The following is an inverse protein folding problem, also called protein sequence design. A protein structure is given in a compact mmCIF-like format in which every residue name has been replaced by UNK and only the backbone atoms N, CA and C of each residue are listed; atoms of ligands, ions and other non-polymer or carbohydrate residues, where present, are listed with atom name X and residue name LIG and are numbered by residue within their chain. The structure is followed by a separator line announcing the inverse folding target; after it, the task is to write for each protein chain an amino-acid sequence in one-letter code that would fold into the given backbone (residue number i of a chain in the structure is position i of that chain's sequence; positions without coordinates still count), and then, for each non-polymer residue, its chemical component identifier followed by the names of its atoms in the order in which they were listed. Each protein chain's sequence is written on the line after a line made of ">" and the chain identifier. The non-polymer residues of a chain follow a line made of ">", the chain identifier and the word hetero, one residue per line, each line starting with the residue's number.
data_IF_647649313769
#
_entry.id   IF_647649313769
#
_cell.length_a   1.000
_cell.length_b   1.000
_cell.length_c   1.000
_cell.angle_alpha   90.00
_cell.angle_beta   90.00
_cell.angle_gamma   90.00
#
_symmetry.space_group_name_H-M   'P 1'
#
loop_
_entity.id
_entity.type
_entity.pdbx_description
1 polymer ?
#
# COMPACT_ATOMS: atom_id res chain seq x y z
N UNK A 1 -25.20 -2.66 -5.33
CA UNK A 1 -25.90 -1.66 -4.79
C UNK A 1 -25.09 -2.22 -3.46
N UNK A 2 -24.08 -0.74 -2.56
CA UNK A 2 -23.74 -0.63 -1.25
C UNK A 2 -24.67 -0.05 -0.35
N UNK A 3 -25.62 -0.64 0.62
CA UNK A 3 -26.22 -0.11 1.51
C UNK A 3 -25.26 0.53 2.40
N UNK A 4 -25.01 1.57 2.88
CA UNK A 4 -24.08 1.78 4.31
C UNK A 4 -24.38 0.40 5.75
N UNK A 5 -25.25 0.09 5.47
CA UNK A 5 -25.60 -0.73 6.96
C UNK A 5 -24.35 -1.92 6.65
N UNK A 6 -24.33 -2.29 5.54
CA UNK A 6 -23.55 -3.06 4.93
C UNK A 6 -22.37 -3.50 5.58
N UNK A 7 -21.45 -2.51 5.58
CA UNK A 7 -20.17 -2.12 6.04
C UNK A 7 -19.72 -2.44 7.69
N UNK A 8 -21.34 -2.13 8.48
CA UNK A 8 -21.50 -2.27 9.80
C UNK A 8 -21.68 -3.01 10.16
N UNK A 9 -22.02 -4.40 9.64
CA UNK A 9 -22.08 -5.48 10.35
C UNK A 9 -21.28 -6.41 10.94
N UNK A 10 -19.67 -5.98 10.23
CA UNK A 10 -18.51 -6.18 10.89
C UNK A 10 -18.03 -5.61 11.88
N UNK A 11 -18.51 -4.12 12.64
CA UNK A 11 -18.74 -3.65 13.58
C UNK A 11 -19.45 -4.55 14.85
N UNK A 12 -20.64 -4.35 14.13
CA UNK A 12 -21.76 -4.89 15.30
C UNK A 12 -21.30 -6.54 15.68
N UNK A 13 -20.62 -7.41 14.59
CA UNK A 13 -20.33 -8.75 15.26
C UNK A 13 -18.75 -8.73 16.31
N UNK A 14 -18.32 -7.40 16.03
CA UNK A 14 -16.99 -7.34 16.70
C UNK A 14 -17.19 -6.51 17.93
N UNK A 15 -18.44 -6.00 18.21
CA UNK A 15 -19.13 -5.47 19.48
C UNK A 15 -18.51 -3.77 19.30
N UNK A 16 -18.45 -3.36 18.19
CA UNK A 16 -17.69 -1.74 18.51
C UNK A 16 -18.54 -1.15 18.43
N UNK A 17 -19.91 -1.10 17.77
CA UNK A 17 -20.65 -0.27 17.26
C UNK A 17 -21.32 0.18 19.05
N UNK A 18 -21.33 1.71 18.89
CA UNK A 18 -22.22 2.16 20.15
C UNK A 18 -23.74 1.49 20.15
N UNK A 19 -24.68 2.13 21.71
CA UNK A 19 -25.91 1.74 21.88
C UNK A 19 -26.93 2.08 20.73
N UNK A 20 -26.68 3.20 20.54
CA UNK A 20 -27.63 4.05 19.56
C UNK A 20 -27.39 3.20 18.13
N UNK A 21 -26.11 3.48 17.91
CA UNK A 21 -25.67 2.59 16.47
C UNK A 21 -26.35 1.08 16.21
N UNK A 22 -26.20 0.36 17.21
CA UNK A 22 -26.63 -0.97 17.38
C UNK A 22 -28.19 -1.29 17.04
N UNK A 23 -29.01 0.11 17.61
CA UNK A 23 -30.37 -0.34 17.89
C UNK A 23 -30.94 -0.08 16.29
N UNK A 24 -30.28 1.22 16.13
CA UNK A 24 -30.71 1.67 14.34
C UNK A 24 -30.57 0.57 13.68
N UNK A 25 -29.24 -0.21 13.56
CA UNK A 25 -28.57 -1.12 12.52
C UNK A 25 -30.25 -2.74 13.04
N UNK A 26 -30.32 -2.81 14.27
CA UNK A 26 -31.39 -3.66 14.48
C UNK A 26 -32.45 -3.70 13.91
N UNK A 27 -33.09 -2.25 13.93
CA UNK A 27 -34.22 -1.76 13.48
C UNK A 27 -34.10 -2.04 11.77
N UNK A 28 -32.94 -1.67 11.32
CA UNK A 28 -32.47 -2.10 10.01
C UNK A 28 -32.42 -3.35 9.41
N UNK A 29 -32.13 -4.13 10.18
CA UNK A 29 -31.89 -6.00 10.14
C UNK A 29 -33.40 -6.20 9.89
N UNK A 30 -34.79 -5.50 10.81
CA UNK A 30 -35.77 -6.29 10.83
C UNK A 30 -36.42 -6.62 9.21
N UNK A 31 -36.15 -5.13 8.78
CA UNK A 31 -36.98 -4.68 7.37
C UNK A 31 -36.22 -5.02 6.14
N UNK A 32 -34.64 -5.43 6.23
CA UNK A 32 -33.42 -5.85 4.83
C UNK A 32 -33.34 -7.15 4.98
N UNK A 33 -33.90 -8.20 4.36
CA UNK A 33 -33.70 -9.50 4.48
C UNK A 33 -32.33 -9.44 3.94
N UNK A 34 -31.60 -8.91 3.05
CA UNK A 34 -29.98 -8.89 2.52
C UNK A 34 -29.20 -8.59 3.29
N UNK A 35 -29.62 -7.77 4.26
CA UNK A 35 -28.21 -7.69 5.22
C UNK A 35 -28.45 -8.82 6.59
N UNK A 36 -30.06 -8.82 6.87
CA UNK A 36 -29.64 -9.98 7.70
C UNK A 36 -29.32 -11.52 6.88
N UNK A 37 -29.34 -12.03 5.77
CA UNK A 37 -29.01 -12.70 5.14
C UNK A 37 -27.49 -12.91 5.61
N UNK A 38 -26.41 -11.66 5.02
CA UNK A 38 -25.65 -11.14 5.41
C UNK A 38 -24.47 -11.24 5.85
N UNK A 39 -25.33 -10.86 7.09
CA UNK A 39 -24.96 -11.25 9.42
C UNK A 39 -25.25 -12.81 9.35
N UNK A 40 -25.88 -13.15 8.79
CA UNK A 40 -26.38 -14.73 9.14
C UNK A 40 -25.08 -15.77 8.53
N UNK A 41 -24.59 -15.43 7.50
CA UNK A 41 -23.51 -15.77 6.75
C UNK A 41 -22.06 -15.39 7.53
N UNK A 42 -22.32 -14.27 7.92
CA UNK A 42 -20.80 -13.77 8.60
C UNK A 42 -20.85 -14.22 9.87
N UNK A 43 -22.02 -14.68 10.85
CA UNK A 43 -21.96 -15.74 12.27
C UNK A 43 -21.20 -16.65 11.62
N UNK A 44 -21.80 -17.32 10.58
CA UNK A 44 -21.75 -19.07 10.47
C UNK A 44 -19.72 -18.75 10.15
N UNK A 45 -19.37 -17.77 9.72
CA UNK A 45 -18.15 -17.62 9.10
C UNK A 45 -17.18 -17.56 10.36
N UNK A 46 -17.26 -16.89 11.52
CA UNK A 46 -17.17 -16.53 13.39
C UNK A 46 -17.38 -17.90 13.61
N UNK A 47 -18.49 -18.89 13.47
CA UNK A 47 -18.10 -20.13 13.89
C UNK A 47 -17.46 -21.10 13.57
N UNK A 48 -17.32 -21.21 12.44
CA UNK A 48 -16.11 -22.41 11.67
C UNK A 48 -14.79 -21.84 12.24
N UNK A 49 -13.90 -20.56 11.90
CA UNK A 49 -13.22 -19.80 12.69
C UNK A 49 -13.09 -20.32 14.09
N UNK A 50 -13.87 -20.37 14.77
CA UNK A 50 -14.36 -20.41 16.21
C UNK A 50 -13.70 -21.60 16.35
N UNK A 51 -13.93 -22.63 15.88
CA UNK A 51 -13.97 -24.25 15.93
C UNK A 51 -12.72 -24.76 15.10
N UNK A 52 -11.76 -24.17 15.02
CA UNK A 52 -10.27 -24.51 14.23
C UNK A 52 -9.41 -24.56 15.87
N UNK A 53 -8.59 -25.72 15.76
CA UNK A 53 -7.84 -26.28 16.69
C UNK A 53 -6.76 -24.56 16.81
N UNK A 54 -6.61 -24.27 17.82
CA UNK A 54 -5.51 -23.60 18.45
C UNK A 54 -4.17 -24.12 18.06
N UNK A 55 -3.20 -23.63 17.00
CA UNK A 55 -1.98 -24.60 16.74
C UNK A 55 -1.04 -23.84 17.24
N UNK A 56 -0.17 -23.89 18.36
CA UNK A 56 0.72 -23.23 18.30
C UNK A 56 2.15 -23.56 17.49
N UNK A 57 2.87 -22.32 16.59
CA UNK A 57 4.24 -22.89 15.74
C UNK A 57 4.63 -23.68 16.82
N UNK A 58 5.74 -24.87 16.02
CA UNK A 58 6.74 -25.40 16.92
C UNK A 58 8.05 -25.48 16.97
N UNK A 59 8.43 -24.30 17.28
CA UNK A 59 8.86 -23.81 17.69
C UNK A 59 8.97 -21.36 17.94
N UNK A 60 10.05 -21.32 18.66
CA UNK A 60 9.94 -20.22 18.82
C UNK A 60 9.98 -19.10 17.48
N UNK A 61 9.54 -18.93 17.30
CA UNK A 61 9.79 -17.76 16.03
C UNK A 61 10.23 -16.41 16.27
N UNK A 62 10.13 -15.75 17.79
CA UNK A 62 10.41 -14.42 18.04
C UNK A 62 12.35 -14.12 17.75
N UNK A 63 13.07 -15.21 18.06
CA UNK A 63 14.53 -14.71 18.29
C UNK A 63 15.07 -14.15 16.46
N UNK A 64 14.45 -15.42 15.65
CA UNK A 64 14.51 -14.64 14.11
C UNK A 64 14.16 -13.67 13.66
N UNK A 65 12.62 -13.01 14.56
CA UNK A 65 11.77 -12.01 13.56
C UNK A 65 12.59 -10.91 14.58
N UNK A 66 13.15 -11.08 15.69
CA UNK A 66 13.35 -9.94 15.96
C UNK A 66 14.94 -9.56 15.66
N UNK A 67 15.61 -10.69 15.13
CA UNK A 67 17.03 -10.09 14.28
C UNK A 67 16.77 -9.36 13.10
N UNK A 68 15.72 -9.63 11.86
CA UNK A 68 14.97 -8.94 11.36
C UNK A 68 14.80 -7.51 11.39
N UNK A 69 13.68 -7.48 12.32
CA UNK A 69 13.25 -6.79 12.80
C UNK A 69 14.40 -5.54 13.72
N UNK A 70 15.68 -6.03 14.36
CA UNK A 70 16.39 -5.15 14.81
C UNK A 70 17.30 -4.43 13.64
N UNK A 71 17.59 -3.60 13.25
CA UNK A 71 18.29 -2.99 11.98
C UNK A 71 19.63 -3.15 12.28
N UNK A 72 20.62 -4.18 11.70
CA UNK A 72 21.83 -4.70 12.04
C UNK A 72 22.54 -3.11 11.72
N UNK A 73 22.13 -2.46 13.50
CA UNK A 73 23.21 -1.24 13.32
C UNK A 73 24.78 -2.07 13.68
N UNK A 74 25.32 -2.51 12.10
CA UNK A 74 26.84 -2.92 11.79
C UNK A 74 27.32 -2.21 13.28
N UNK A 75 28.18 -2.95 14.17
CA UNK A 75 28.96 -2.53 14.76
C UNK A 75 30.00 -1.57 14.22
N UNK A 76 29.76 -0.19 15.34
CA UNK A 76 30.35 0.42 15.45
C UNK A 76 31.77 -0.32 15.66
N UNK A 77 32.65 -0.57 14.79
CA UNK A 77 33.70 -0.74 14.81
C UNK A 77 34.74 0.01 15.19
N UNK A 78 35.31 -0.51 16.36
CA UNK A 78 36.23 0.54 17.21
C UNK A 78 36.89 1.74 16.02
N UNK A 79 36.64 2.45 16.65
CA UNK A 79 37.47 4.05 15.75
C UNK A 79 38.40 3.74 17.19
N UNK A 80 39.84 3.96 16.67
CA UNK A 80 40.44 4.49 17.31
C UNK A 80 40.36 6.12 18.02
N UNK A 81 39.94 6.32 19.02
CA UNK A 81 39.94 7.90 19.74
C UNK A 81 41.37 8.24 19.34
N UNK A 82 42.00 8.74 18.41
CA UNK A 82 43.07 9.51 17.91
C UNK A 82 42.23 10.45 17.15
N UNK A 83 41.06 11.09 17.58
CA UNK A 83 41.22 13.22 17.62
C UNK A 83 42.49 13.49 17.58
N UNK A 84 44.03 13.73 16.50
CA UNK A 84 44.20 14.47 16.18
C UNK A 84 43.78 15.90 16.48
N UNK A 85 44.01 16.73 17.55
CA UNK A 85 43.15 17.97 17.55
C UNK A 85 44.41 19.03 16.97
N UNK A 86 44.17 18.93 15.97
CA UNK A 86 45.04 20.20 14.90
C UNK A 86 43.89 21.56 15.44
N UNK A 87 44.13 21.90 15.83
CA UNK A 87 43.79 23.21 16.14
C UNK A 87 43.59 24.24 14.77
N UNK A 88 42.61 24.21 13.99
CA UNK A 88 42.81 25.17 13.07
C UNK A 88 42.06 26.65 13.48
N UNK A 89 42.40 27.77 13.23
CA UNK A 89 42.70 28.79 13.60
C UNK A 89 41.80 29.88 12.83
N UNK A 90 40.37 29.57 12.74
CA UNK A 90 39.54 29.83 11.84
C UNK A 90 39.06 31.17 12.59
N UNK A 91 39.80 32.36 11.49
CA UNK A 91 38.81 34.07 11.52
C UNK A 91 37.80 34.19 12.07
N UNK A 92 37.47 34.91 12.67
CA UNK A 92 35.94 35.32 12.84
C UNK A 92 35.28 35.62 11.52
N UNK A 93 36.02 36.05 10.29
CA UNK A 93 35.16 36.36 9.07
C UNK A 93 34.81 34.82 8.42
N UNK A 94 35.93 33.87 8.91
CA UNK A 94 35.11 32.72 8.09
C UNK A 94 33.91 31.87 8.59
N UNK A 95 33.65 32.48 10.04
CA UNK A 95 32.46 31.68 11.11
C UNK A 95 31.10 32.50 10.39
N UNK A 96 30.95 34.06 9.53
CA UNK A 96 29.97 34.32 9.53
C UNK A 96 29.59 34.37 7.90
N UNK A 97 30.33 33.83 7.08
CA UNK A 97 30.00 33.00 5.79
C UNK A 97 29.44 31.69 5.90
N UNK A 98 30.06 31.05 6.81
CA UNK A 98 29.78 29.66 7.01
C UNK A 98 28.29 29.67 7.79
N UNK A 99 27.34 30.48 8.42
CA UNK A 99 26.48 30.66 9.01
C UNK A 99 25.31 31.28 7.97
N UNK A 100 25.64 32.05 7.18
CA UNK A 100 25.33 32.13 5.92
C UNK A 100 24.22 30.75 5.18
N UNK A 101 25.49 30.26 4.74
CA UNK A 101 25.17 28.64 3.96
C UNK A 101 24.51 27.91 4.68
N UNK A 102 24.82 27.83 6.00
CA UNK A 102 24.13 26.88 6.90
C UNK A 102 22.43 27.37 7.26
N UNK A 103 22.47 28.46 7.37
CA UNK A 103 20.77 29.39 7.18
C UNK A 103 20.13 28.99 6.14
N UNK A 104 20.69 28.84 4.61
CA UNK A 104 19.94 29.04 3.42
C UNK A 104 19.79 27.57 3.43
N UNK A 105 20.72 26.06 3.81
CA UNK A 105 20.42 25.01 4.05
C UNK A 105 19.17 24.81 4.43
N UNK A 106 19.01 25.15 5.90
CA UNK A 106 18.07 24.63 7.01
C UNK A 106 16.95 25.23 6.46
N UNK A 107 16.85 26.64 5.91
CA UNK A 107 15.21 26.88 5.25
C UNK A 107 14.84 26.19 4.42
N UNK A 108 15.73 25.72 2.68
CA UNK A 108 15.40 24.89 2.21
C UNK A 108 14.88 23.43 2.21
N UNK A 109 15.34 22.92 3.51
CA UNK A 109 14.86 21.81 3.65
C UNK A 109 13.42 21.56 4.58
N UNK A 110 12.95 23.10 5.14
CA UNK A 110 11.76 22.74 6.25
C UNK A 110 10.39 23.04 5.07
N UNK A 111 10.63 23.41 4.29
CA UNK A 111 9.95 23.99 3.01
C UNK A 111 9.82 22.41 1.94
N UNK A 112 10.43 21.73 1.75
CA UNK A 112 10.00 20.54 1.19
C UNK A 112 9.50 19.51 1.79
N UNK A 113 9.63 19.46 3.39
CA UNK A 113 8.81 18.62 4.47
C UNK A 113 8.01 18.92 4.54
N UNK A 114 7.37 20.29 4.46
CA UNK A 114 5.61 20.74 4.30
C UNK A 114 4.96 20.43 3.25
N UNK A 115 5.73 20.17 2.04
CA UNK A 115 4.63 19.46 1.13
C UNK A 115 4.69 18.00 1.23
N UNK A 116 4.76 17.61 1.91
CA UNK A 116 4.92 15.98 2.20
C UNK A 116 4.17 16.03 3.27
N UNK A 117 3.37 16.52 3.96
CA UNK A 117 1.73 15.73 4.54
C UNK A 117 1.32 14.75 3.32
N UNK A 118 1.94 13.63 3.10
CA UNK A 118 0.78 12.77 2.67
C UNK A 118 0.20 11.89 3.80
N UNK A 119 -1.07 11.32 4.12
CA UNK A 119 -1.79 11.07 4.63
C UNK A 119 -1.80 9.79 5.23
N UNK A 120 -2.40 9.83 6.86
CA UNK A 120 -2.04 8.48 7.51
C UNK A 120 -2.90 7.60 6.82
N UNK A 121 -2.32 6.63 6.70
CA UNK A 121 -3.29 5.17 5.75
C UNK A 121 -3.73 4.21 6.32
N UNK A 122 -4.72 4.80 6.86
CA UNK A 122 -5.51 3.33 8.07
C UNK A 122 -5.85 2.98 6.90
N UNK A 123 -5.29 1.84 7.30
CA UNK A 123 -5.08 0.67 6.17
C UNK A 123 -6.46 -0.63 6.48
N UNK A 124 -7.65 0.45 5.97
CA UNK A 124 -9.19 -0.31 6.47
C UNK A 124 -8.70 -1.67 5.18
N UNK A 125 -8.16 -2.49 5.54
CA UNK A 125 -8.65 -3.75 4.68
C UNK A 125 -9.95 -4.55 4.84
N UNK A 126 -10.97 -3.70 4.17
CA UNK A 126 -12.01 -5.12 3.76
C UNK A 126 -11.39 -5.81 2.59
N UNK A 127 -11.31 -7.41 3.45
CA UNK A 127 -10.96 -8.09 2.50
C UNK A 127 -12.68 -8.72 2.80
N UNK A 128 -13.54 -8.42 2.18
CA UNK A 128 -14.89 -9.09 1.51
C UNK A 128 -14.32 -10.30 0.74
N UNK A 129 -14.46 -11.27 1.97
CA UNK A 129 -14.35 -12.54 1.01
C UNK A 129 -16.12 -12.93 0.73
N UNK A 130 -15.94 -13.61 -0.72
CA UNK A 130 -17.24 -13.85 -1.56
C UNK A 130 -17.46 -15.31 -1.34
N UNK A 131 -18.50 -15.86 -1.36
CA UNK A 131 -18.99 -17.30 -1.30
C UNK A 131 -18.36 -17.88 -2.23
N UNK A 132 -18.20 -19.45 -1.90
CA UNK A 132 -17.26 -20.00 -2.64
C UNK A 132 -17.23 -20.23 -4.05
N UNK A 133 -18.19 -19.82 -4.44
CA UNK A 133 -18.40 -20.17 -5.68
C UNK A 133 -17.91 -19.72 -7.38
N UNK A 134 -16.80 -18.64 -6.86
CA UNK A 134 -16.72 -16.98 -7.22
C UNK A 134 -15.82 -17.30 -7.94
N UNK A 135 -14.32 -18.27 -8.24
CA UNK A 135 -12.94 -18.13 -8.36
C UNK A 135 -12.96 -18.18 -9.96
N UNK A 136 -13.40 -18.36 -10.78
CA UNK A 136 -12.64 -17.69 -12.16
C UNK A 136 -13.81 -16.99 -13.08
N UNK A 137 -14.94 -16.88 -12.89
CA UNK A 137 -15.87 -15.28 -13.58
C UNK A 137 -15.62 -14.12 -12.72
N UNK A 138 -15.17 -14.10 -11.92
CA UNK A 138 -14.98 -12.97 -10.47
C UNK A 138 -13.85 -12.12 -11.05
N UNK A 139 -12.33 -13.30 -10.72
CA UNK A 139 -11.45 -13.09 -10.95
C UNK A 139 -11.12 -12.11 -13.16
N UNK A 140 -11.71 -13.43 -13.78
CA UNK A 140 -11.51 -12.80 -14.97
C UNK A 140 -12.43 -11.58 -14.92
N UNK A 141 -13.51 -11.40 -14.68
CA UNK A 141 -13.99 -10.09 -14.97
C UNK A 141 -13.03 -8.86 -14.42
N UNK A 142 -12.35 -8.92 -13.04
CA UNK A 142 -11.57 -8.11 -12.36
C UNK A 142 -10.40 -7.95 -13.53
N UNK A 143 -10.27 -8.71 -13.66
CA UNK A 143 -8.86 -8.96 -14.67
C UNK A 143 -8.98 -8.02 -16.34
N UNK A 144 -10.32 -8.58 -16.51
CA UNK A 144 -10.85 -7.45 -17.82
C UNK A 144 -10.85 -6.45 -17.48
N UNK A 145 -11.50 -5.36 -16.65
CA UNK A 145 -11.67 -4.42 -16.05
C UNK A 145 -10.48 -3.83 -15.77
N UNK A 146 -9.55 -4.23 -15.62
CA UNK A 146 -8.10 -3.61 -14.96
C UNK A 146 -7.32 -3.49 -16.40
N UNK A 147 -6.77 -5.07 -16.89
CA UNK A 147 -6.23 -4.31 -18.67
C UNK A 147 -7.07 -3.66 -19.27
N UNK A 148 -8.64 -3.35 -19.35
CA UNK A 148 -8.72 -2.00 -20.06
C UNK A 148 -8.36 -0.71 -19.38
N UNK A 149 -8.22 -0.74 -17.97
CA UNK A 149 -7.95 0.76 -17.54
C UNK A 149 -6.83 1.01 -17.83
N UNK A 150 -5.47 -0.28 -17.71
CA UNK A 150 -4.70 0.26 -17.68
C UNK A 150 -4.00 0.42 -19.25
N UNK A 151 -4.93 0.00 -20.60
CA UNK A 151 -4.96 0.07 -21.82
C UNK A 151 -5.31 2.10 -21.75
N UNK A 152 -6.14 2.10 -21.35
CA UNK A 152 -7.13 3.90 -21.51
C UNK A 152 -5.77 4.48 -21.14
N UNK A 153 -4.97 4.54 -19.70
CA UNK A 153 -4.38 4.98 -19.12
C UNK A 153 -2.95 5.19 -20.05
N UNK A 154 -2.41 4.01 -20.44
CA UNK A 154 -1.33 3.98 -21.55
C UNK A 154 -1.76 5.08 -22.35
N UNK A 155 -3.12 4.74 -23.14
CA UNK A 155 -3.03 6.08 -24.03
C UNK A 155 -3.26 7.24 -23.90
N UNK A 156 -3.88 7.60 -23.20
CA UNK A 156 -3.95 8.87 -22.45
C UNK A 156 -2.14 9.09 -22.14
N UNK A 157 -1.49 8.55 -21.45
CA UNK A 157 -0.34 9.48 -21.09
C UNK A 157 1.15 9.09 -22.80
N UNK A 158 0.91 8.40 -23.72
CA UNK A 158 1.14 8.57 -24.92
C UNK A 158 0.63 9.40 -25.35
N UNK A 159 -0.86 9.90 -25.66
CA UNK A 159 -1.29 11.47 -26.16
C UNK A 159 -0.31 12.61 -25.76
N UNK A 160 0.03 12.68 -23.82
CA UNK A 160 0.39 13.87 -23.54
C UNK A 160 1.85 13.73 -22.95
N UNK A 161 2.69 12.87 -23.97
CA UNK A 161 4.03 12.14 -23.70
C UNK A 161 5.12 13.46 -23.97
N UNK A 162 4.52 14.59 -25.00
CA UNK A 162 5.05 15.52 -25.21
C UNK A 162 5.27 16.58 -24.57
N UNK A 163 4.25 17.20 -23.27
CA UNK A 163 4.08 17.99 -22.56
C UNK A 163 5.18 17.38 -21.15
N UNK A 164 5.55 15.93 -20.88
CA UNK A 164 6.82 15.75 -19.87
C UNK A 164 8.05 16.02 -20.56
N UNK A 165 9.13 16.28 -19.36
CA UNK A 165 10.49 16.38 -19.80
C UNK A 165 10.83 15.11 -19.99
N UNK A 166 12.04 15.28 -21.12
CA UNK A 166 12.77 14.05 -21.17
C UNK A 166 13.61 13.11 -20.20
N UNK A 167 13.97 13.93 -19.30
CA UNK A 167 14.25 12.74 -18.33
C UNK A 167 13.26 12.05 -17.39
N UNK A 168 12.02 12.94 -16.77
CA UNK A 168 10.96 12.32 -16.54
C UNK A 168 10.55 11.05 -17.03
N UNK A 169 10.42 11.61 -18.45
CA UNK A 169 9.88 10.13 -19.41
C UNK A 169 10.68 8.72 -19.44
N UNK A 170 11.88 9.47 -19.53
CA UNK A 170 12.98 8.29 -19.09
C UNK A 170 12.67 7.04 -18.05
N UNK A 171 12.29 8.05 -17.02
CA UNK A 171 12.71 7.07 -15.73
C UNK A 171 10.57 6.62 -15.65
N UNK A 172 9.94 7.14 -15.90
CA UNK A 172 8.47 6.60 -16.50
C UNK A 172 8.67 5.52 -16.97
N UNK A 173 9.49 5.36 -17.81
CA UNK A 173 9.26 3.94 -19.15
C UNK A 173 10.20 2.94 -18.52
N UNK A 174 11.66 3.23 -17.96
CA UNK A 174 11.94 1.99 -17.41
C UNK A 174 11.60 1.71 -15.73
N UNK A 175 10.39 2.63 -15.10
CA UNK A 175 9.52 1.61 -14.02
C UNK A 175 8.40 1.08 -14.28
N UNK A 176 8.18 1.43 -15.27
CA UNK A 176 6.65 0.60 -16.31
C UNK A 176 7.56 -0.54 -16.54
N UNK A 177 8.68 -0.49 -17.48
CA UNK A 177 9.13 -1.89 -17.86
C UNK A 177 9.57 -2.97 -16.70
N UNK A 178 9.88 -2.33 -15.60
CA UNK A 178 10.41 -3.15 -14.66
C UNK A 178 8.60 -3.78 -14.05
N UNK A 179 7.46 -2.53 -13.76
CA UNK A 179 6.30 -3.90 -13.61
C UNK A 179 6.06 -4.25 -14.40
N UNK A 180 6.10 -4.13 -15.73
CA UNK A 180 5.40 -5.19 -16.55
C UNK A 180 5.98 -6.63 -17.12
N UNK A 181 8.01 -6.36 -16.34
CA UNK A 181 8.12 -7.81 -16.46
C UNK A 181 7.74 -8.43 -15.39
N UNK A 182 7.59 -8.16 -13.92
CA UNK A 182 7.34 -8.58 -13.16
C UNK A 182 6.14 -9.48 -12.99
N UNK A 183 4.45 -8.10 -13.79
CA UNK A 183 3.40 -9.06 -14.14
C UNK A 183 3.58 -10.03 -15.11
N UNK A 184 4.21 -10.11 -16.16
CA UNK A 184 4.42 -11.09 -16.79
C UNK A 184 5.41 -12.80 -16.38
N UNK A 185 6.11 -12.64 -14.88
CA UNK A 185 6.60 -13.86 -14.46
C UNK A 185 5.07 -14.16 -13.25
N UNK A 186 4.67 -13.26 -12.93
CA UNK A 186 3.82 -13.79 -11.96
C UNK A 186 2.38 -14.78 -12.49
N UNK A 187 2.30 -14.20 -13.95
CA UNK A 187 1.05 -14.68 -15.02
C UNK A 187 1.91 -16.34 -15.43
N UNK A 188 3.05 -15.74 -16.09
CA UNK A 188 3.75 -17.67 -16.10
C UNK A 188 3.32 -18.78 -14.74
N UNK A 189 4.14 -17.99 -13.73
CA UNK A 189 3.96 -18.89 -12.32
C UNK A 189 2.72 -18.89 -12.36
N UNK A 190 1.67 -18.22 -12.78
CA UNK A 190 0.08 -18.74 -12.53
C UNK A 190 -0.16 -19.55 -13.29
N UNK A 191 0.39 -19.52 -14.59
CA UNK A 191 -0.15 -20.69 -15.54
C UNK A 191 0.38 -22.56 -14.58
N UNK A 192 1.59 -22.35 -14.59
CA UNK A 192 1.90 -23.85 -13.24
C UNK A 192 1.45 -23.93 -12.37
N UNK A 193 0.94 -23.06 -11.40
CA UNK A 193 0.30 -23.37 -10.15
C UNK A 193 -0.91 -22.43 -9.98
N UNK A 194 -2.31 -22.49 -10.59
CA UNK A 194 -3.17 -21.59 -10.92
C UNK A 194 -3.50 -21.50 -9.60
N UNK A 195 -3.79 -22.29 -8.63
CA UNK A 195 -4.51 -22.52 -7.18
C UNK A 195 -3.29 -21.60 -5.83
N UNK A 196 -2.25 -21.35 -6.23
CA UNK A 196 -1.66 -20.68 -5.57
C UNK A 196 -2.37 -19.17 -4.90
N UNK A 197 -2.50 -18.64 -3.90
CA UNK A 197 -3.38 -18.02 -3.17
C UNK A 197 -2.16 -16.46 -3.11
N UNK A 198 -0.94 -16.72 -2.86
CA UNK A 198 -0.03 -15.78 -2.59
C UNK A 198 0.59 -15.12 -4.49
N UNK A 199 0.52 -15.94 -5.19
CA UNK A 199 0.56 -15.32 -6.71
C UNK A 199 -0.72 -14.73 -7.24
N UNK A 200 -1.83 -14.99 -6.85
CA UNK A 200 -3.43 -14.16 -7.57
C UNK A 200 -3.19 -12.51 -6.65
N UNK A 201 -2.96 -13.15 -5.44
CA UNK A 201 -2.45 -11.29 -4.30
C UNK A 201 -1.48 -10.35 -5.31
N UNK A 202 -0.24 -11.37 -5.31
CA UNK A 202 0.85 -10.46 -6.24
C UNK A 202 0.32 -9.85 -7.23
N UNK A 203 -0.63 -10.91 -8.27
CA UNK A 203 -0.39 -9.88 -9.37
C UNK A 203 -1.40 -9.10 -9.07
N UNK A 204 -2.08 -9.24 -8.34
CA UNK A 204 -3.60 -8.05 -7.88
C UNK A 204 -2.93 -6.83 -6.87
N UNK A 205 -1.95 -7.10 -6.74
CA UNK A 205 -0.75 -5.74 -6.11
C UNK A 205 -0.14 -5.34 -6.73
N UNK A 206 0.83 -5.58 -7.66
CA UNK A 206 1.43 -5.17 -8.80
C UNK A 206 0.32 -4.50 -10.06
N UNK A 207 -0.51 -4.99 -10.64
CA UNK A 207 -1.67 -4.48 -11.66
C UNK A 207 -2.32 -3.03 -10.85
N UNK A 208 -2.55 -3.14 -9.51
CA UNK A 208 -2.34 -2.10 -8.85
C UNK A 208 -1.65 -1.03 -8.83
N UNK A 209 -0.33 -1.09 -8.58
CA UNK A 209 1.04 -0.29 -8.79
C UNK A 209 0.58 0.39 -10.10
N UNK A 210 0.74 -1.00 -10.84
CA UNK A 210 0.89 0.05 -12.79
C UNK A 210 -0.51 1.49 -12.60
N UNK A 211 -1.33 1.03 -12.61
CA UNK A 211 -2.68 1.57 -12.85
C UNK A 211 -2.15 3.16 -12.21
N UNK A 212 -1.79 3.37 -10.65
CA UNK A 212 -1.47 4.60 -9.62
C UNK A 212 -0.30 5.09 -10.63
N UNK A 213 0.72 4.55 -10.84
CA UNK A 213 1.62 5.33 -11.32
C UNK A 213 1.37 5.64 -12.86
N UNK A 214 0.40 5.34 -13.88
CA UNK A 214 -0.43 5.49 -14.86
C UNK A 214 -1.20 6.92 -14.93
N UNK A 215 -2.18 6.79 -13.68
CA UNK A 215 -2.21 7.78 -13.26
C UNK A 215 -1.67 9.28 -12.58
N UNK A 216 -0.75 9.40 -12.20
CA UNK A 216 0.17 9.84 -11.94
C UNK A 216 1.00 10.94 -13.00
N UNK A 217 1.35 9.46 -13.46
CA UNK A 217 1.86 10.19 -14.70
C UNK A 217 1.29 11.16 -15.75
N UNK A 218 -0.03 10.40 -16.03
CA UNK A 218 -0.95 11.24 -16.63
C UNK A 218 -1.25 12.89 -16.11
N UNK A 219 -1.71 12.99 -14.34
CA UNK A 219 -1.75 14.06 -13.83
C UNK A 219 -0.34 15.40 -13.89
N UNK A 220 0.93 14.29 -14.20
CA UNK A 220 1.94 15.14 -14.15
C UNK A 220 2.04 15.71 -15.42
N UNK A 221 1.52 15.10 -16.80
CA UNK A 221 1.69 15.53 -17.98
C UNK A 221 0.35 16.64 -18.20
N UNK A 222 -0.74 16.79 -17.34
CA UNK A 222 -1.51 17.59 -17.85
C UNK A 222 -1.38 18.47 -16.80
N UNK A 223 -0.74 18.90 -15.77
CA UNK A 223 -0.01 19.83 -14.62
C UNK A 223 1.43 20.83 -15.71
N UNK A 224 1.23 20.53 -16.59
CA UNK A 224 2.51 21.05 -17.35
C UNK A 224 2.22 21.94 -18.65
N UNK A 225 0.73 21.55 -18.93
CA UNK A 225 0.53 22.11 -20.15
C UNK A 225 0.28 24.16 -19.51
#
# INVERSE_FOLDING_TARGET
>A
MNDQWTNRLSEYLDGELDNEERVALEAHLATCGSCYATLAELRQVVARAQSLADSSPSTDLWPDIRARLTPSRRAAVDRPDRLVRRRFSLTVGQLLAASIVLALLSAGGMWIGLRSTKPTVTANQNVTSPPPDYTLASAGRWRTSTDAAVTELEEALARNQGQLDTATVRVLRQNLAVIDRAIAQAQRALKRDPGSNYLNLHLANTMRQKIELLRRANALAAGQS
#
